data_IF_380070564655
#
_entry.id   IF_380070564655
#
_cell.length_a   1.000
_cell.length_b   1.000
_cell.length_c   1.000
_cell.angle_alpha   90.00
_cell.angle_beta   90.00
_cell.angle_gamma   90.00
#
_symmetry.space_group_name_H-M   'P 1'
#
loop_
_entity.id
_entity.type
_entity.pdbx_description
1 polymer ?
#
# COMPACT_ATOMS: atom_id res chain seq x y z
N UNK A 1 64.89 13.38 -7.28
CA UNK A 1 63.37 13.79 -7.37
C UNK A 1 62.56 12.42 -6.90
N UNK A 2 61.98 12.94 -5.61
CA UNK A 2 61.02 12.17 -5.01
C UNK A 2 59.34 12.92 -4.85
N UNK A 3 58.36 12.33 -6.08
CA UNK A 3 57.14 12.95 -5.28
C UNK A 3 56.59 11.63 -4.64
N UNK A 4 56.15 12.95 -3.36
CA UNK A 4 55.23 12.38 -2.17
C UNK A 4 53.78 12.32 -3.26
N UNK A 5 53.22 11.50 -3.48
CA UNK A 5 51.26 11.62 -4.14
C UNK A 5 50.86 11.29 -2.67
N UNK A 6 50.27 12.57 -2.26
CA UNK A 6 49.05 13.50 -1.23
C UNK A 6 47.62 12.42 -1.78
N UNK A 7 47.15 11.31 -1.10
CA UNK A 7 45.96 11.19 -1.22
C UNK A 7 45.18 11.42 0.31
N UNK A 8 44.73 12.41 -0.47
CA UNK A 8 43.29 13.06 0.28
C UNK A 8 42.09 12.30 0.39
N UNK A 9 41.96 11.29 1.30
CA UNK A 9 40.80 10.62 1.46
C UNK A 9 40.23 11.41 2.10
N UNK A 10 39.10 12.26 1.39
CA UNK A 10 37.51 12.55 1.67
C UNK A 10 36.54 11.81 2.24
N UNK A 11 36.99 12.11 3.53
CA UNK A 11 35.80 11.10 4.19
C UNK A 11 34.50 11.81 4.07
N UNK A 12 33.55 10.96 4.13
CA UNK A 12 32.21 10.48 3.90
C UNK A 12 31.69 12.51 4.84
N UNK A 13 31.39 13.44 3.99
CA UNK A 13 30.40 14.52 4.33
C UNK A 13 29.33 14.15 5.10
N UNK A 14 29.13 14.18 6.49
CA UNK A 14 28.08 14.21 7.20
C UNK A 14 27.05 14.66 6.70
N UNK A 15 25.93 13.62 5.90
CA UNK A 15 25.18 14.97 5.45
C UNK A 15 23.69 15.04 6.79
N UNK A 16 23.12 16.35 6.45
CA UNK A 16 22.20 16.43 7.29
C UNK A 16 21.10 15.31 7.57
N UNK A 17 20.55 15.44 9.23
CA UNK A 17 20.11 14.10 9.38
C UNK A 17 18.76 14.47 8.20
N UNK A 18 18.46 13.15 7.58
CA UNK A 18 17.44 13.18 6.58
C UNK A 18 16.04 12.93 7.65
N UNK A 19 14.85 13.36 7.34
CA UNK A 19 13.59 12.98 8.09
C UNK A 19 13.12 11.66 7.81
N UNK A 20 13.85 10.76 7.46
CA UNK A 20 13.59 9.34 7.22
C UNK A 20 14.67 8.33 6.81
N UNK A 21 14.51 7.41 7.44
CA UNK A 21 15.41 6.34 7.41
C UNK A 21 15.85 5.55 5.89
N UNK A 22 16.60 5.38 5.36
CA UNK A 22 16.79 4.71 4.25
C UNK A 22 17.02 2.98 4.53
N UNK A 23 16.24 2.35 3.72
CA UNK A 23 16.47 0.61 3.71
C UNK A 23 16.63 0.20 2.27
N UNK A 24 17.96 -0.47 1.86
CA UNK A 24 17.81 -0.87 0.31
C UNK A 24 17.04 -2.32 0.47
N UNK A 25 16.72 -1.98 -0.78
CA UNK A 25 15.73 -3.36 -1.06
C UNK A 25 16.86 -4.19 -1.20
N UNK A 26 16.17 -5.79 -1.63
CA UNK A 26 16.79 -7.10 -1.28
C UNK A 26 16.63 -7.48 -2.67
N UNK A 27 17.61 -7.96 -3.19
CA UNK A 27 17.77 -8.83 -4.69
C UNK A 27 16.40 -9.64 -4.77
N UNK A 28 16.08 -10.24 -3.39
CA UNK A 28 14.19 -10.97 -3.15
C UNK A 28 13.33 -9.90 -3.82
N UNK A 29 13.38 -8.62 -3.04
CA UNK A 29 12.44 -7.40 -3.12
C UNK A 29 12.36 -7.45 -4.24
N UNK A 30 13.45 -7.00 -5.45
CA UNK A 30 13.75 -6.54 -7.28
C UNK A 30 13.64 -7.58 -7.68
N UNK A 31 13.15 -8.68 -7.51
CA UNK A 31 13.18 -9.67 -8.57
C UNK A 31 12.26 -9.47 -9.44
N UNK A 32 10.66 -9.01 -9.23
CA UNK A 32 9.64 -8.41 -9.84
C UNK A 32 9.17 -6.41 -9.67
N UNK A 33 10.57 -5.84 -10.16
CA UNK A 33 10.41 -4.60 -9.75
C UNK A 33 9.62 -3.67 -10.81
N UNK A 34 8.72 -4.00 -11.58
CA UNK A 34 7.79 -3.07 -12.20
C UNK A 34 6.17 -3.55 -12.01
N UNK A 35 6.26 -4.58 -11.27
CA UNK A 35 4.95 -5.05 -10.79
C UNK A 35 3.81 -4.56 -9.82
N UNK A 36 2.98 -3.96 -9.88
CA UNK A 36 1.91 -3.47 -9.23
C UNK A 36 1.17 -3.97 -9.46
N UNK A 37 0.64 -4.70 -7.70
CA UNK A 37 -0.07 -5.63 -7.57
C UNK A 37 -1.31 -4.36 -6.65
N UNK A 38 -2.83 -5.24 -7.22
CA UNK A 38 -4.31 -4.61 -6.14
C UNK A 38 -4.79 -6.39 -5.64
N UNK A 39 -4.54 -5.95 -4.55
CA UNK A 39 -5.34 -7.52 -3.87
C UNK A 39 -6.50 -6.79 -3.59
N UNK A 40 -7.95 -7.18 -4.27
CA UNK A 40 -9.01 -6.53 -3.66
C UNK A 40 -10.10 -7.36 -2.76
N UNK A 41 -10.78 -6.50 -1.44
CA UNK A 41 -11.35 -7.55 -0.66
C UNK A 41 -12.57 -7.41 -0.59
N UNK A 42 -14.06 -8.19 -0.85
CA UNK A 42 -15.73 -7.51 -0.94
C UNK A 42 -15.67 -8.21 0.49
N UNK A 43 -16.37 -7.41 1.32
CA UNK A 43 -16.98 -7.54 2.53
C UNK A 43 -19.14 -7.21 2.05
N UNK A 44 -19.55 -7.67 2.38
CA UNK A 44 -21.05 -8.36 2.11
C UNK A 44 -21.92 -7.34 3.70
N UNK A 45 -21.03 -6.26 3.84
CA UNK A 45 -21.31 -5.06 4.46
C UNK A 45 -21.22 -3.88 4.23
N UNK A 46 -21.92 -2.50 4.61
CA UNK A 46 -21.43 -1.27 4.74
C UNK A 46 -20.59 -1.03 5.90
N UNK A 47 -19.28 -0.86 5.76
CA UNK A 47 -18.40 -0.56 6.66
C UNK A 47 -17.95 0.81 6.65
N UNK A 48 -17.58 1.16 7.87
CA UNK A 48 -17.17 2.59 7.98
C UNK A 48 -15.53 3.16 7.37
N UNK A 49 -15.60 3.41 6.66
CA UNK A 49 -14.24 4.12 5.79
C UNK A 49 -13.21 4.88 6.61
N UNK A 50 -13.62 5.66 7.55
CA UNK A 50 -12.88 6.85 8.56
C UNK A 50 -12.09 5.78 9.31
N UNK A 51 -13.04 4.94 9.86
CA UNK A 51 -12.44 3.91 11.07
C UNK A 51 -11.29 3.03 10.28
N UNK A 52 -11.55 2.41 8.92
CA UNK A 52 -10.28 1.64 8.62
C UNK A 52 -9.35 2.59 7.92
N UNK A 53 -9.55 3.77 7.96
CA UNK A 53 -8.17 4.66 7.51
C UNK A 53 -7.86 4.78 8.76
N UNK A 54 -8.41 5.10 9.79
CA UNK A 54 -7.56 5.60 10.76
C UNK A 54 -7.01 4.19 11.69
N UNK A 55 -7.98 3.32 11.84
CA UNK A 55 -6.83 1.80 12.06
C UNK A 55 -5.70 1.37 11.52
N UNK A 56 -6.15 1.85 9.90
CA UNK A 56 -4.71 1.44 9.08
C UNK A 56 -3.09 2.51 9.39
N UNK A 57 -3.74 3.73 9.77
CA UNK A 57 -2.60 4.55 9.39
C UNK A 57 -1.91 4.39 11.14
N UNK A 58 -2.22 3.90 11.96
CA UNK A 58 -2.11 3.79 13.29
C UNK A 58 -0.99 2.85 13.39
N UNK A 59 -1.65 1.31 12.40
CA UNK A 59 -0.86 0.72 12.67
C UNK A 59 0.29 0.18 11.34
N UNK A 60 0.09 1.46 10.53
CA UNK A 60 1.60 1.89 9.60
C UNK A 60 2.59 2.44 10.61
N UNK A 61 2.03 3.43 11.48
CA UNK A 61 3.00 4.66 12.31
C UNK A 61 3.83 3.71 13.15
N UNK A 62 2.82 3.00 13.70
CA UNK A 62 3.50 2.34 14.86
C UNK A 62 3.99 0.96 14.94
N UNK A 63 3.57 -0.04 14.00
CA UNK A 63 3.58 -1.16 13.94
C UNK A 63 4.86 -1.67 12.63
N UNK A 64 4.18 -1.46 11.26
CA UNK A 64 4.76 -1.29 9.83
C UNK A 64 5.11 -0.15 9.35
N UNK A 65 6.17 0.54 9.99
CA UNK A 65 6.60 2.00 9.53
C UNK A 65 7.33 2.02 7.77
N UNK A 66 7.53 0.38 8.20
CA UNK A 66 7.87 0.91 6.13
C UNK A 66 6.90 0.18 5.15
N UNK A 67 5.75 -0.18 5.66
CA UNK A 67 4.58 -0.27 4.97
C UNK A 67 4.10 1.62 4.15
N UNK A 68 4.66 2.20 5.20
CA UNK A 68 4.48 3.98 4.54
C UNK A 68 5.83 4.67 4.05
N UNK A 69 6.85 3.58 3.45
CA UNK A 69 7.63 4.02 3.03
C UNK A 69 7.77 4.59 1.52
N UNK A 70 8.17 5.55 0.96
CA UNK A 70 8.39 5.85 -0.12
C UNK A 70 9.46 4.86 -1.19
N UNK A 71 9.12 4.98 -2.02
CA UNK A 71 10.25 3.93 -2.97
C UNK A 71 10.74 4.57 -3.84
N UNK A 72 12.36 5.05 -3.81
CA UNK A 72 12.80 5.69 -4.81
C UNK A 72 14.22 4.92 -5.25
N UNK A 73 14.27 5.02 -6.49
CA UNK A 73 15.35 4.67 -7.57
C UNK A 73 16.90 5.12 -7.33
N UNK A 74 18.05 4.71 -6.80
CA UNK A 74 19.25 5.53 -6.62
C UNK A 74 20.52 4.53 -7.33
N UNK A 75 20.89 5.05 -8.40
CA UNK A 75 22.31 4.40 -8.94
C UNK A 75 21.85 2.86 -9.43
N UNK A 76 20.59 3.21 -10.03
CA UNK A 76 19.78 1.91 -10.56
C UNK A 76 19.30 0.60 -9.55
N UNK A 77 19.67 1.41 -8.04
CA UNK A 77 18.97 0.65 -6.96
C UNK A 77 18.12 1.06 -6.36
N UNK A 78 17.14 0.54 -5.71
CA UNK A 78 15.98 0.68 -5.31
C UNK A 78 15.61 0.93 -3.53
N UNK A 79 15.39 1.43 -3.18
CA UNK A 79 15.60 2.47 -1.51
C UNK A 79 14.36 2.37 -1.19
N UNK A 80 13.84 2.13 0.20
CA UNK A 80 12.49 2.54 1.12
C UNK A 80 13.48 3.28 1.46
N UNK A 81 12.18 5.16 1.59
CA UNK A 81 12.61 6.08 2.41
C UNK A 81 11.56 6.31 3.63
N UNK A 82 11.72 5.39 4.57
CA UNK A 82 10.61 5.73 5.83
C UNK A 82 10.39 7.06 6.44
N UNK A 83 9.58 7.97 6.45
CA UNK A 83 9.56 8.68 6.53
C UNK A 83 9.69 8.63 8.72
N UNK A 84 10.16 9.55 9.34
CA UNK A 84 10.63 9.29 10.60
C UNK A 84 8.74 9.89 11.43
N UNK A 85 8.01 10.44 10.88
CA UNK A 85 7.09 10.83 11.45
C UNK A 85 6.30 11.17 9.75
N UNK A 86 4.36 10.72 10.39
CA UNK A 86 3.51 11.03 9.05
C UNK A 86 2.90 11.94 9.38
N UNK A 87 2.54 12.74 8.28
CA UNK A 87 1.68 14.18 8.60
C UNK A 87 0.38 13.84 7.23
N UNK A 88 -0.05 14.96 7.46
CA UNK A 88 -1.31 15.27 5.56
C UNK A 88 -0.96 15.42 4.16
N UNK A 89 0.76 15.97 4.29
CA UNK A 89 1.57 15.94 3.07
C UNK A 89 2.53 14.52 3.12
N UNK A 90 2.91 13.73 4.26
CA UNK A 90 3.27 12.34 4.12
C UNK A 90 2.28 11.82 4.94
N UNK A 91 1.54 11.01 3.82
CA UNK A 91 0.64 9.99 4.66
C UNK A 91 1.12 8.94 5.09
N UNK A 92 0.78 7.69 6.10
CA UNK A 92 1.74 6.77 6.07
C UNK A 92 1.44 6.26 4.88
N UNK A 93 -0.29 6.00 4.02
CA UNK A 93 -0.81 5.19 3.33
C UNK A 93 -1.87 6.59 1.94
N UNK A 94 -2.00 5.84 1.36
CA UNK A 94 -2.26 6.86 0.30
C UNK A 94 -3.66 6.04 0.36
N UNK A 95 -4.85 6.12 1.19
CA UNK A 95 -6.26 6.38 1.41
C UNK A 95 -7.20 7.33 0.79
N UNK A 96 -8.31 6.23 0.14
CA UNK A 96 -9.17 7.28 -0.83
C UNK A 96 -10.43 6.44 -0.69
N UNK A 97 -11.85 6.88 -0.62
CA UNK A 97 -13.01 6.59 0.29
C UNK A 97 -14.23 7.25 -1.30
N UNK A 98 -15.19 6.34 -1.73
CA UNK A 98 -15.89 6.85 -2.74
C UNK A 98 -17.35 6.12 -2.22
N UNK A 99 -18.62 6.97 -1.62
CA UNK A 99 -19.86 7.14 -0.91
C UNK A 99 -20.62 6.49 -2.36
N UNK A 100 -21.23 5.57 -2.30
CA UNK A 100 -22.65 5.30 -2.69
C UNK A 100 -23.93 5.14 -1.95
N UNK A 101 -24.61 6.27 -2.25
CA UNK A 101 -26.45 6.21 -1.65
C UNK A 101 -26.95 5.13 -2.41
N UNK A 102 -26.80 3.76 -2.56
CA UNK A 102 -27.19 3.02 -3.14
C UNK A 102 -26.56 1.53 -3.03
N UNK A 103 -27.63 0.60 -2.73
CA UNK A 103 -27.02 -0.99 -3.21
C UNK A 103 -26.21 -1.11 -4.01
N UNK A 104 -25.05 -2.08 -3.71
CA UNK A 104 -24.62 -2.67 -4.78
C UNK A 104 -25.43 -3.37 -6.32
N UNK A 105 -25.18 -3.29 -7.78
CA UNK A 105 -25.88 -4.07 -8.32
C UNK A 105 -27.59 -2.81 -8.17
N UNK A 106 -27.33 -2.25 -7.97
CA UNK A 106 -29.17 -1.34 -8.21
C UNK A 106 -29.21 -1.02 -9.86
N UNK A 107 -30.32 -0.68 -10.19
CA UNK A 107 -30.83 -0.63 -11.69
C UNK A 107 -29.80 0.48 -11.99
N UNK A 108 -29.60 1.65 -11.39
CA UNK A 108 -28.76 2.87 -12.06
C UNK A 108 -27.41 2.28 -12.53
N UNK A 109 -26.89 1.34 -11.57
CA UNK A 109 -25.43 1.15 -11.22
C UNK A 109 -25.61 -0.59 -11.22
N UNK A 110 -25.41 -1.17 -12.98
CA UNK A 110 -25.52 -2.80 -12.73
C UNK A 110 -24.47 -3.42 -12.47
N UNK A 111 -24.14 -4.29 -11.62
CA UNK A 111 -22.98 -4.85 -10.44
C UNK A 111 -22.46 -5.53 -11.34
N UNK A 112 -21.61 -6.25 -11.00
CA UNK A 112 -20.71 -7.31 -11.88
C UNK A 112 -21.06 -8.73 -11.51
N UNK A 113 -21.95 -9.30 -12.23
CA UNK A 113 -22.17 -10.51 -11.88
C UNK A 113 -21.13 -11.55 -11.23
N UNK A 114 -21.75 -12.65 -10.55
CA UNK A 114 -21.40 -13.52 -9.63
C UNK A 114 -20.02 -12.80 -8.29
N UNK A 115 -19.83 -11.63 -8.42
CA UNK A 115 -18.95 -11.29 -7.31
C UNK A 115 -19.54 -11.30 -6.11
N UNK A 116 -20.95 -11.28 -5.40
CA UNK A 116 -21.19 -11.73 -3.96
C UNK A 116 -22.07 -12.94 -3.96
N UNK A 117 -21.99 -13.74 -5.27
CA UNK A 117 -22.04 -15.41 -5.23
C UNK A 117 -21.63 -16.15 -5.24
N UNK A 118 -19.65 -16.42 -5.17
CA UNK A 118 -18.94 -16.81 -4.98
C UNK A 118 -19.34 -17.70 -3.56
N UNK A 119 -19.40 -18.93 -3.99
CA UNK A 119 -19.53 -20.05 -2.83
C UNK A 119 -18.39 -20.18 -2.01
N UNK A 120 -17.90 -19.89 -0.92
CA UNK A 120 -17.06 -19.50 -0.02
C UNK A 120 -16.01 -20.59 0.10
N UNK A 121 -16.91 -21.59 -0.25
CA UNK A 121 -16.24 -23.21 0.07
C UNK A 121 -14.98 -23.62 -0.61
N UNK A 122 -14.83 -22.84 -1.72
CA UNK A 122 -13.44 -22.94 -2.77
C UNK A 122 -12.88 -21.73 -3.29
N UNK A 123 -11.49 -21.94 -3.28
CA UNK A 123 -11.06 -20.93 -4.38
C UNK A 123 -11.32 -20.78 -5.80
N UNK A 124 -12.11 -19.83 -5.89
CA UNK A 124 -12.41 -20.21 -7.59
C UNK A 124 -11.28 -18.97 -8.54
N UNK A 125 -11.16 -19.49 -9.66
CA UNK A 125 -10.77 -18.66 -10.64
C UNK A 125 -11.98 -17.64 -11.23
N UNK A 126 -12.14 -16.16 -10.88
CA UNK A 126 -13.61 -15.42 -10.95
C UNK A 126 -13.05 -14.71 -12.16
N UNK A 127 -12.95 -14.52 -13.22
CA UNK A 127 -13.04 -14.30 -14.48
C UNK A 127 -14.26 -13.00 -15.03
N UNK A 128 -14.52 -12.15 -13.82
CA UNK A 128 -14.84 -10.79 -13.41
C UNK A 128 -14.37 -9.85 -14.33
N UNK A 129 -15.12 -8.65 -15.33
CA UNK A 129 -15.04 -8.26 -15.65
C UNK A 129 -13.79 -6.93 -14.60
N UNK A 130 -13.15 -6.12 -15.28
CA UNK A 130 -12.14 -5.49 -14.32
C UNK A 130 -13.28 -4.26 -13.34
N UNK A 131 -12.40 -5.25 -11.68
CA UNK A 131 -13.28 -4.46 -10.68
C UNK A 131 -12.33 -2.99 -10.61
N UNK A 132 -11.07 -2.74 -11.08
CA UNK A 132 -10.60 -1.54 -11.16
C UNK A 132 -11.55 -0.16 -10.85
N UNK A 133 -12.64 0.06 -11.23
CA UNK A 133 -13.19 1.01 -10.75
C UNK A 133 -13.82 1.11 -9.30
N UNK A 134 -13.64 0.04 -8.96
CA UNK A 134 -13.84 0.12 -7.58
C UNK A 134 -13.30 0.21 -6.60
N UNK A 135 -11.90 -0.61 -6.99
CA UNK A 135 -10.39 -1.15 -5.77
C UNK A 135 -9.03 -0.26 -6.27
N UNK A 136 -9.58 1.00 -7.69
CA UNK A 136 -8.19 1.61 -7.35
C UNK A 136 -9.22 3.07 -7.85
N UNK A 137 -8.71 3.95 -6.57
CA UNK A 137 -8.42 5.30 -7.21
C UNK A 137 -7.91 5.54 -8.49
N UNK A 138 -9.02 6.95 -9.30
CA UNK A 138 -8.58 7.36 -10.09
C UNK A 138 -6.53 7.66 -10.04
N UNK A 139 -5.95 8.35 -8.99
CA UNK A 139 -4.71 8.43 -8.92
C UNK A 139 -3.49 7.15 -8.89
N UNK A 140 -4.66 6.09 -8.47
CA UNK A 140 -3.90 4.86 -7.83
C UNK A 140 -2.71 4.38 -9.02
N UNK A 141 -1.13 4.04 -8.85
CA UNK A 141 -0.02 3.73 -9.83
C UNK A 141 -0.52 2.67 -10.18
N UNK A 142 -0.34 3.10 -11.54
CA UNK A 142 -0.09 1.31 -12.43
C UNK A 142 1.26 1.01 -12.67
N UNK A 143 2.49 1.18 -12.27
CA UNK A 143 3.79 0.80 -12.79
C UNK A 143 4.49 1.42 -11.14
N UNK A 144 5.73 0.92 -10.92
CA UNK A 144 6.69 1.22 -9.96
C UNK A 144 6.87 2.59 -10.34
N UNK A 145 7.33 2.57 -11.18
CA UNK A 145 7.69 4.52 -11.79
C UNK A 145 6.69 5.07 -11.27
N UNK A 146 5.54 4.95 -11.51
CA UNK A 146 4.73 6.18 -10.96
C UNK A 146 4.72 6.34 -9.26
N UNK A 147 4.97 5.30 -8.74
CA UNK A 147 5.04 5.47 -7.11
C UNK A 147 6.71 6.08 -6.68
N UNK A 148 7.48 6.18 -7.53
CA UNK A 148 8.71 6.89 -7.64
C UNK A 148 8.69 8.22 -8.22
N UNK A 149 7.98 8.55 -9.08
CA UNK A 149 8.17 9.49 -9.92
C UNK A 149 7.42 10.65 -8.72
N UNK A 150 6.44 10.01 -8.45
CA UNK A 150 4.79 11.18 -7.50
C UNK A 150 5.49 11.06 -6.25
N UNK A 151 6.27 10.41 -5.70
CA UNK A 151 7.05 10.04 -4.77
C UNK A 151 5.86 10.02 -3.50
N UNK A 152 4.47 8.74 -4.18
CA UNK A 152 3.69 8.64 -3.14
C UNK A 152 4.07 7.17 -2.35
N UNK A 153 2.92 7.16 -1.12
CA UNK A 153 3.54 5.98 -0.02
C UNK A 153 3.04 4.65 -0.96
N UNK A 154 4.42 3.57 -1.16
CA UNK A 154 4.05 2.22 -1.66
C UNK A 154 2.99 1.46 -1.17
N UNK A 155 2.53 1.63 -0.39
CA UNK A 155 0.77 1.42 -0.09
C UNK A 155 -0.12 2.24 -0.71
N UNK A 156 -0.87 1.50 -1.04
CA UNK A 156 -2.41 2.72 -1.80
C UNK A 156 -3.48 1.71 -1.08
N UNK A 157 -4.39 2.51 -0.65
CA UNK A 157 -5.93 1.61 -0.26
C UNK A 157 -6.84 2.63 -1.21
N UNK A 158 -8.00 1.91 -1.86
CA UNK A 158 -9.41 2.43 -2.12
C UNK A 158 -10.30 1.86 -1.36
N UNK A 159 -11.13 2.45 -0.94
CA UNK A 159 -12.39 2.12 -0.27
C UNK A 159 -14.14 2.48 -1.12
N UNK A 160 -14.60 1.77 -1.91
CA UNK A 160 -15.60 1.62 -2.38
C UNK A 160 -16.89 1.32 -1.72
N UNK A 161 -17.70 2.30 -0.51
CA UNK A 161 -18.85 2.02 0.62
C UNK A 161 -20.50 2.29 -0.21
N UNK A 162 -21.08 1.23 -0.93
CA UNK A 162 -22.49 0.86 -1.01
C UNK A 162 -23.48 0.86 0.30
N UNK A 163 -24.57 0.54 0.00
CA UNK A 163 -25.43 0.44 1.45
C UNK A 163 -25.35 -0.72 1.65
N UNK A 164 -25.09 -1.89 1.19
CA UNK A 164 -25.13 -3.37 1.45
C UNK A 164 -23.58 -3.60 1.17
N UNK A 165 -22.27 -3.46 0.45
CA UNK A 165 -21.19 -3.83 0.09
C UNK A 165 -20.08 -2.84 0.67
N UNK A 166 -18.94 -3.18 0.91
CA UNK A 166 -18.08 -2.67 0.89
C UNK A 166 -16.46 -3.36 -0.08
N UNK A 167 -16.25 -2.67 -0.95
CA UNK A 167 -15.40 -3.07 -1.73
C UNK A 167 -13.83 -2.13 -1.27
N UNK A 168 -12.93 -3.02 -0.63
CA UNK A 168 -11.35 -2.07 -0.76
C UNK A 168 -10.37 -3.14 -1.80
N UNK A 169 -9.55 -2.11 -2.31
CA UNK A 169 -8.54 -2.34 -3.19
C UNK A 169 -7.09 -2.03 -2.17
N UNK A 170 -6.31 -3.05 -2.24
CA UNK A 170 -5.49 -2.74 -1.05
C UNK A 170 -3.87 -2.73 -2.54
N UNK A 171 -2.97 -1.82 -3.19
CA UNK A 171 -2.57 -1.48 -4.24
C UNK A 171 -0.64 -1.12 -3.67
N UNK A 172 -0.21 -2.54 -4.08
CA UNK A 172 1.40 -2.12 -4.06
C UNK A 172 2.79 -2.28 -5.01
N UNK A 173 3.40 -1.70 -5.02
CA UNK A 173 4.53 -2.66 -5.65
C UNK A 173 4.62 -4.04 -5.27
N UNK A 174 5.31 -4.87 -5.69
CA UNK A 174 5.67 -6.29 -5.44
C UNK A 174 6.96 -6.46 -4.62
N UNK A 175 7.32 -5.17 -5.03
CA UNK A 175 8.82 -4.64 -4.02
C UNK A 175 8.62 -4.89 -2.65
N UNK A 176 7.35 -4.30 -2.28
CA UNK A 176 7.23 -4.43 -0.86
C UNK A 176 6.55 -5.36 -0.29
N UNK A 177 5.86 -6.21 -1.19
CA UNK A 177 5.21 -7.42 -0.42
C UNK A 177 5.08 -8.69 -1.11
N UNK A 178 5.90 -9.90 -0.41
CA UNK A 178 5.14 -10.95 -0.99
C UNK A 178 3.42 -11.19 -0.59
N UNK A 179 3.33 -12.49 -1.21
CA UNK A 179 1.85 -12.77 -0.52
C UNK A 179 1.71 -13.18 0.77
N UNK A 180 2.70 -13.65 1.66
CA UNK A 180 2.61 -13.55 3.15
C UNK A 180 2.64 -12.36 3.94
N UNK A 181 3.84 -11.48 3.14
CA UNK A 181 3.94 -10.60 3.78
C UNK A 181 2.52 -9.36 3.50
N UNK A 182 1.70 -9.75 2.42
CA UNK A 182 0.42 -8.97 2.32
C UNK A 182 -0.14 -9.56 3.41
N UNK A 183 -0.43 -11.04 3.29
CA UNK A 183 -1.53 -11.60 4.57
C UNK A 183 -0.85 -10.95 5.74
N UNK A 184 0.20 -10.75 6.71
CA UNK A 184 0.58 -10.06 7.63
C UNK A 184 0.08 -9.00 8.13
N UNK A 185 0.26 -7.62 7.07
CA UNK A 185 -0.58 -6.99 7.15
C UNK A 185 -1.76 -6.92 7.35
N UNK A 186 -2.62 -7.31 6.25
CA UNK A 186 -3.92 -7.57 6.19
C UNK A 186 -4.72 -8.07 7.71
N UNK A 187 -3.54 -8.89 8.44
CA UNK A 187 -3.83 -9.41 9.75
C UNK A 187 -4.07 -8.91 10.75
N UNK A 188 -3.14 -7.94 10.47
CA UNK A 188 -2.50 -7.10 11.88
C UNK A 188 -3.99 -5.96 11.60
N UNK A 189 -4.18 -5.16 10.41
CA UNK A 189 -4.93 -4.61 10.39
C UNK A 189 -6.61 -5.04 10.73
N UNK A 190 -6.65 -5.85 10.78
CA UNK A 190 -8.20 -6.68 11.11
C UNK A 190 -8.33 -7.01 11.95
N UNK A 191 -7.36 -7.27 12.74
CA UNK A 191 -7.16 -7.61 14.46
C UNK A 191 -7.24 -6.27 15.27
N UNK A 192 -6.00 -5.32 14.60
CA UNK A 192 -6.74 -3.59 15.46
C UNK A 192 -8.30 -3.36 15.28
N UNK A 193 -8.60 -2.96 14.05
CA UNK A 193 -10.27 -3.12 13.65
C UNK A 193 -10.79 -4.08 14.28
N UNK A 194 -10.91 -5.30 14.88
CA UNK A 194 -12.02 -5.99 15.83
C UNK A 194 -11.50 -5.28 17.20
N UNK A 195 -10.51 -4.67 17.83
CA UNK A 195 -10.61 -3.83 18.56
C UNK A 195 -9.12 -4.46 20.04
N UNK A 196 -8.61 -5.67 18.88
CA UNK A 196 -7.14 -6.17 20.04
C UNK A 196 -6.27 -4.77 20.21
N UNK A 197 -5.52 -4.41 21.50
CA UNK A 197 -4.73 -4.06 21.64
C UNK A 197 -3.45 -3.65 20.56
N UNK A 198 -2.71 -2.62 20.08
CA UNK A 198 -1.97 -2.07 19.46
C UNK A 198 -0.81 -2.58 20.11
N UNK A 199 -0.61 -2.81 21.23
CA UNK A 199 0.63 -3.68 21.65
C UNK A 199 0.56 -5.19 21.30
N UNK A 200 -0.23 -5.82 20.94
CA UNK A 200 -0.34 -7.05 21.00
C UNK A 200 -0.80 -7.66 19.52
N UNK A 201 -0.45 -6.46 18.75
CA UNK A 201 -0.12 -6.63 17.47
C UNK A 201 1.09 -7.02 16.77
#
# INVERSE_FOLDING_TARGET
MSAMFSWFSSAPRETAPVPYDVVPCSALDTERRDTVLTTGLVVDAKLDAQLLKDALFTLVEHKFPRAGARLVERNSLFEFHIPHSFDSENPPVAFTADHYCERYNSRSRPGIPGLVNVSDSEPSTCLFPSLDVYLKSKTCPRHTSDMIDRNTPIVHVHVSVFEDLTLIGVTSSQVMFDASGLHTFLSAWTRLLAGEDLDAI
#
